data_IF_628807392685
#
_entry.id   IF_628807392685
#
_cell.length_a   1.000
_cell.length_b   1.000
_cell.length_c   1.000
_cell.angle_alpha   90.00
_cell.angle_beta   90.00
_cell.angle_gamma   90.00
#
_symmetry.space_group_name_H-M   'P 1'
#
loop_
_entity.id
_entity.type
_entity.pdbx_description
1 polymer ?
#
# COMPACT_ATOMS: atom_id res chain seq x y z
N UNK A 1 3.57 31.12 5.40
CA UNK A 1 2.90 31.68 4.34
C UNK A 1 1.80 31.03 3.24
N UNK A 2 0.63 31.78 3.00
CA UNK A 2 -0.19 31.87 2.91
C UNK A 2 -0.26 31.16 1.17
N UNK A 3 -0.26 29.77 0.65
CA UNK A 3 -0.75 29.55 -0.91
C UNK A 3 -2.11 30.05 -0.98
N UNK A 4 -2.03 30.72 -2.22
CA UNK A 4 -3.39 31.54 -2.40
C UNK A 4 -3.82 30.13 -3.40
N UNK A 5 -5.49 29.96 -2.69
CA UNK A 5 -6.41 28.95 -3.42
C UNK A 5 -6.06 29.07 -5.33
N UNK A 6 -5.54 27.96 -5.97
CA UNK A 6 -5.41 27.73 -7.20
C UNK A 6 -6.72 28.69 -8.36
N UNK A 7 -6.51 29.31 -8.73
CA UNK A 7 -7.61 29.80 -10.04
C UNK A 7 -7.77 28.90 -10.55
N UNK A 8 -9.09 28.78 -10.94
CA UNK A 8 -8.91 27.57 -12.46
C UNK A 8 -8.45 27.64 -13.68
N UNK A 9 -7.79 27.05 -14.24
CA UNK A 9 -6.81 27.34 -15.58
C UNK A 9 -5.06 27.35 -14.86
N UNK A 10 -4.92 27.36 -13.78
CA UNK A 10 -3.21 27.73 -13.53
C UNK A 10 -2.32 26.36 -13.52
N UNK A 11 -1.53 26.62 -14.38
CA UNK A 11 -0.82 25.58 -14.52
C UNK A 11 0.81 25.47 -13.98
N UNK A 12 0.98 24.38 -13.55
CA UNK A 12 2.11 24.29 -12.43
C UNK A 12 3.69 22.70 -13.34
N UNK A 13 4.55 23.93 -13.51
CA UNK A 13 5.61 23.39 -14.22
C UNK A 13 6.73 22.56 -13.39
N UNK A 14 6.99 21.37 -13.68
CA UNK A 14 8.05 20.40 -12.61
C UNK A 14 9.10 20.54 -13.41
N UNK A 15 10.21 21.29 -13.17
CA UNK A 15 11.41 21.46 -14.07
C UNK A 15 12.69 21.16 -13.79
N UNK A 16 13.38 20.44 -14.35
CA UNK A 16 14.85 19.65 -14.31
C UNK A 16 15.45 18.78 -13.78
N UNK A 17 14.42 17.62 -13.66
CA UNK A 17 14.33 16.26 -12.91
C UNK A 17 14.77 15.32 -13.72
N UNK A 18 15.17 14.10 -12.96
CA UNK A 18 14.93 12.72 -13.86
C UNK A 18 14.08 12.56 -13.41
N UNK A 19 13.27 11.65 -14.44
CA UNK A 19 11.67 10.97 -14.43
C UNK A 19 11.75 9.91 -14.93
N UNK A 20 10.62 9.14 -14.05
CA UNK A 20 10.55 7.72 -14.50
C UNK A 20 9.02 7.55 -14.87
N UNK A 21 8.68 7.49 -15.68
CA UNK A 21 7.64 8.01 -16.42
C UNK A 21 6.88 6.37 -16.15
N UNK A 22 7.16 5.37 -16.00
CA UNK A 22 7.08 4.08 -15.56
C UNK A 22 7.97 3.22 -15.51
N UNK A 23 7.80 1.72 -14.84
CA UNK A 23 8.70 1.11 -14.75
C UNK A 23 9.22 0.56 -15.65
N UNK A 24 9.05 0.10 -16.89
CA UNK A 24 9.05 -0.24 -17.72
C UNK A 24 10.41 0.84 -18.90
N UNK A 25 9.87 1.90 -18.73
CA UNK A 25 10.60 2.52 -19.60
C UNK A 25 11.60 3.86 -19.14
N UNK A 26 12.85 3.84 -20.16
CA UNK A 26 13.72 4.08 -20.10
C UNK A 26 13.81 5.82 -18.97
N UNK A 27 14.39 6.46 -18.10
CA UNK A 27 14.38 7.94 -17.62
C UNK A 27 14.73 8.99 -18.42
N UNK A 28 13.87 10.16 -18.22
CA UNK A 28 13.94 11.03 -18.82
C UNK A 28 14.85 12.20 -18.26
N UNK A 29 15.88 12.04 -18.45
CA UNK A 29 16.53 13.45 -18.24
C UNK A 29 16.15 14.89 -18.14
N UNK A 30 16.84 16.23 -17.26
CA UNK A 30 16.34 17.37 -17.41
C UNK A 30 14.98 17.82 -18.02
N UNK A 31 13.62 17.32 -17.83
CA UNK A 31 12.82 16.81 -17.66
C UNK A 31 11.65 18.17 -17.50
N UNK A 32 10.76 18.19 -18.08
CA UNK A 32 9.35 18.77 -17.92
C UNK A 32 7.94 18.26 -17.48
N UNK A 33 7.25 18.47 -16.69
CA UNK A 33 6.32 17.54 -16.63
C UNK A 33 4.77 18.65 -15.73
N UNK A 34 4.27 19.02 -16.85
CA UNK A 34 3.39 20.41 -16.98
C UNK A 34 2.02 19.73 -16.34
N UNK A 35 1.37 20.49 -14.82
CA UNK A 35 -0.01 19.87 -14.35
C UNK A 35 -0.94 20.88 -14.58
N UNK A 36 -1.53 20.64 -14.88
CA UNK A 36 -2.73 21.68 -14.97
C UNK A 36 -4.14 20.72 -14.02
N UNK A 37 -4.67 21.65 -12.90
CA UNK A 37 -5.45 21.39 -12.15
C UNK A 37 -4.82 19.80 -11.40
N UNK A 38 -5.99 18.84 -11.35
CA UNK A 38 -5.68 17.37 -10.79
C UNK A 38 -4.36 16.85 -12.03
N UNK A 39 -4.66 16.96 -13.33
CA UNK A 39 -3.98 16.11 -14.28
C UNK A 39 -2.60 16.85 -14.93
N UNK A 40 -1.89 15.34 -15.19
CA UNK A 40 -0.78 15.82 -15.97
C UNK A 40 -1.28 16.11 -17.40
N UNK A 41 -0.72 17.10 -18.12
CA UNK A 41 -0.83 17.66 -19.63
C UNK A 41 0.19 17.32 -20.37
N UNK A 42 1.36 17.18 -19.96
CA UNK A 42 2.52 16.75 -20.84
C UNK A 42 3.71 16.21 -19.92
N UNK A 43 4.59 15.27 -20.55
CA UNK A 43 5.69 15.31 -19.94
C UNK A 43 7.22 15.03 -20.95
N UNK A 44 8.09 15.24 -20.85
CA UNK A 44 9.30 15.10 -21.72
C UNK A 44 10.37 15.86 -21.57
N UNK A 45 11.10 16.11 -22.03
CA UNK A 45 12.97 16.54 -22.31
C UNK A 45 12.32 17.58 -22.06
N UNK A 46 12.80 19.15 -21.45
CA UNK A 46 13.09 20.72 -21.66
C UNK A 46 13.26 21.04 -22.65
N UNK A 47 13.85 20.54 -23.41
CA UNK A 47 14.57 21.43 -24.54
C UNK A 47 13.32 21.10 -25.60
N UNK A 48 12.51 20.30 -25.58
CA UNK A 48 11.18 19.88 -26.35
C UNK A 48 9.70 20.54 -25.81
N UNK A 49 10.11 20.68 -24.67
CA UNK A 49 8.75 21.13 -23.79
C UNK A 49 8.04 23.01 -23.98
N UNK A 50 7.07 23.07 -24.16
CA UNK A 50 6.71 24.39 -23.83
C UNK A 50 6.08 24.94 -23.02
N UNK A 51 5.71 25.44 -22.80
CA UNK A 51 4.64 25.84 -21.10
C UNK A 51 4.28 27.93 -20.42
N UNK A 52 3.18 27.66 -21.04
CA UNK A 52 2.77 29.31 -20.18
C UNK A 52 3.85 29.63 -19.58
N UNK A 53 4.13 31.09 -19.63
CA UNK A 53 4.93 32.22 -18.80
C UNK A 53 4.28 32.07 -16.98
N UNK A 54 3.09 32.08 -17.48
CA UNK A 54 2.13 32.41 -16.39
C UNK A 54 2.35 30.81 -15.41
N UNK A 55 2.44 29.90 -15.84
CA UNK A 55 3.04 28.78 -14.62
C UNK A 55 3.66 28.92 -13.78
N UNK A 56 3.33 28.40 -12.54
CA UNK A 56 3.88 27.91 -11.08
C UNK A 56 4.81 27.34 -11.81
N UNK A 57 6.45 27.58 -11.58
CA UNK A 57 7.94 27.14 -12.00
C UNK A 57 8.34 26.46 -10.24
N UNK A 58 8.10 25.24 -10.59
CA UNK A 58 8.88 24.30 -9.34
C UNK A 58 10.36 23.36 -9.69
N UNK A 59 10.96 24.29 -9.19
CA UNK A 59 12.44 23.77 -9.56
C UNK A 59 12.65 22.31 -8.92
N UNK A 60 13.11 21.21 -10.05
CA UNK A 60 13.57 19.90 -9.21
C UNK A 60 14.65 19.80 -10.05
N UNK A 61 15.60 20.72 -10.77
CA UNK A 61 16.94 19.74 -10.65
C UNK A 61 17.50 19.40 -9.42
N UNK A 62 18.46 18.32 -9.97
CA UNK A 62 19.08 17.22 -8.87
C UNK A 62 17.78 16.41 -8.61
N UNK A 63 16.47 16.78 -9.00
CA UNK A 63 15.70 15.46 -7.79
C UNK A 63 15.27 14.35 -9.10
N UNK A 64 14.72 13.56 -8.45
CA UNK A 64 14.09 12.29 -9.21
C UNK A 64 12.43 12.18 -8.93
N UNK A 65 12.04 12.22 -9.87
CA UNK A 65 10.69 12.29 -10.10
C UNK A 65 9.68 10.44 -10.28
N UNK A 66 8.64 10.33 -9.68
CA UNK A 66 8.11 8.78 -10.14
C UNK A 66 6.69 9.64 -9.67
N UNK A 67 5.67 8.21 -10.37
CA UNK A 67 4.71 8.37 -10.05
C UNK A 67 4.07 8.03 -8.36
N UNK A 68 3.47 8.84 -8.06
CA UNK A 68 2.78 8.67 -6.38
C UNK A 68 2.90 7.32 -6.33
N UNK A 69 3.45 7.26 -4.59
CA UNK A 69 3.94 5.71 -4.72
C UNK A 69 2.55 4.97 -4.06
N UNK A 70 2.20 3.74 -3.97
CA UNK A 70 1.18 3.17 -3.06
C UNK A 70 2.20 1.88 -1.93
N UNK A 71 1.16 2.30 -0.75
CA UNK A 71 1.46 1.41 0.44
C UNK A 71 0.24 0.43 0.53
N UNK A 72 0.08 -0.76 -0.01
CA UNK A 72 -0.64 -1.90 0.12
C UNK A 72 -1.39 -2.25 1.24
N UNK A 73 -0.55 -2.24 2.01
CA UNK A 73 -0.84 -2.76 3.29
C UNK A 73 -0.45 -1.81 4.59
N UNK A 74 -1.46 -1.13 5.22
CA UNK A 74 -1.26 -0.29 6.27
C UNK A 74 -2.33 -0.62 7.20
N UNK A 75 -2.36 -0.42 8.20
CA UNK A 75 -3.80 0.27 9.53
C UNK A 75 -3.81 1.24 9.94
N UNK A 76 -5.28 1.56 10.23
CA UNK A 76 -5.23 2.50 10.72
C UNK A 76 -6.12 2.26 12.31
N UNK A 77 -5.56 1.33 13.01
CA UNK A 77 -5.74 0.34 14.15
C UNK A 77 -5.38 0.84 15.49
N UNK A 78 -4.64 1.98 15.47
CA UNK A 78 -3.44 2.30 17.07
C UNK A 78 -4.83 3.56 17.51
N UNK A 79 -4.44 3.83 18.52
CA UNK A 79 -4.98 4.47 19.61
C UNK A 79 -5.64 5.97 19.24
N UNK A 80 -4.56 6.65 18.41
CA UNK A 80 -4.15 8.03 18.10
C UNK A 80 -5.29 8.25 16.95
N UNK A 81 -5.86 7.03 16.03
CA UNK A 81 -6.72 7.30 14.89
C UNK A 81 -8.19 7.12 15.77
N UNK A 82 -8.32 6.60 16.86
CA UNK A 82 -9.60 6.26 17.82
C UNK A 82 -10.92 7.79 17.51
N UNK A 83 -10.14 8.46 17.49
CA UNK A 83 -11.58 9.50 17.17
C UNK A 83 -11.51 10.69 15.91
N UNK A 84 -10.88 10.23 14.91
CA UNK A 84 -10.27 10.83 13.62
C UNK A 84 -11.55 12.23 13.25
N UNK A 85 -12.51 11.89 13.88
CA UNK A 85 -13.73 12.98 13.62
C UNK A 85 -13.83 14.01 14.21
N UNK A 86 -13.00 14.47 15.79
CA UNK A 86 -12.58 15.54 16.75
C UNK A 86 -10.98 15.82 16.56
N UNK A 87 -10.05 15.14 16.28
CA UNK A 87 -8.86 15.03 16.15
C UNK A 87 -8.60 16.54 15.10
N UNK A 88 -7.68 17.67 15.82
CA UNK A 88 -8.11 18.92 15.10
C UNK A 88 -6.84 18.59 13.97
N UNK A 89 -7.40 19.29 12.52
CA UNK A 89 -6.64 19.27 11.61
C UNK A 89 -5.18 19.17 11.22
N UNK A 90 -4.51 19.93 11.78
CA UNK A 90 -2.88 19.89 12.16
C UNK A 90 -2.32 19.22 12.61
N UNK A 91 -2.88 18.64 13.64
CA UNK A 91 -2.59 16.96 14.26
C UNK A 91 -2.66 15.77 13.75
N UNK A 92 -3.95 15.68 13.19
CA UNK A 92 -4.38 14.71 12.22
C UNK A 92 -3.35 14.95 11.23
N UNK A 93 -2.90 15.90 10.12
CA UNK A 93 -2.47 16.36 8.91
C UNK A 93 -0.45 15.61 9.29
N UNK A 94 -0.03 16.32 10.66
CA UNK A 94 1.06 15.49 11.17
C UNK A 94 1.11 13.75 11.13
N UNK A 95 -0.24 13.26 11.88
CA UNK A 95 0.06 12.03 11.86
C UNK A 95 0.53 11.39 10.52
N UNK A 96 -0.31 11.58 9.47
CA UNK A 96 -0.27 11.25 8.92
C UNK A 96 0.65 11.69 7.60
N UNK A 97 0.85 12.77 7.73
CA UNK A 97 2.79 12.99 7.35
C UNK A 97 3.42 11.88 8.23
N UNK A 98 3.68 11.96 9.26
CA UNK A 98 4.62 11.15 10.18
C UNK A 98 4.29 9.61 9.53
N UNK A 99 3.22 8.72 9.27
CA UNK A 99 3.20 7.59 8.97
C UNK A 99 3.11 7.19 7.12
N UNK A 100 3.05 8.38 6.33
CA UNK A 100 2.73 7.83 4.90
C UNK A 100 3.63 9.45 4.06
N UNK A 101 2.89 10.24 4.19
CA UNK A 101 3.04 11.30 3.36
C UNK A 101 4.57 11.63 2.83
N UNK A 102 5.46 11.72 3.78
CA UNK A 102 6.64 12.06 3.81
C UNK A 102 7.75 10.57 2.74
N UNK A 103 7.20 9.67 2.94
CA UNK A 103 7.65 8.52 2.31
C UNK A 103 7.44 8.35 0.59
N UNK A 104 6.37 9.34 0.07
CA UNK A 104 5.75 9.72 -1.42
C UNK A 104 4.70 8.73 -1.06
N UNK A 105 4.02 8.06 -0.17
CA UNK A 105 2.77 7.60 -0.41
C UNK A 105 1.60 8.58 -0.93
N UNK A 106 1.23 8.56 -1.97
CA UNK A 106 0.03 9.12 -2.92
C UNK A 106 -1.11 8.37 -2.29
N UNK A 107 -1.47 6.66 -2.23
CA UNK A 107 -2.17 6.28 -1.92
C UNK A 107 -2.19 4.72 -1.71
N UNK A 108 -3.09 4.67 -0.09
CA UNK A 108 -2.72 3.38 0.82
C UNK A 108 -3.92 2.83 0.81
N UNK A 109 -3.75 1.26 1.23
CA UNK A 109 -4.98 0.43 1.39
C UNK A 109 -4.80 0.22 3.04
N UNK A 110 -5.74 -0.08 3.55
CA UNK A 110 -5.36 -0.45 5.28
C UNK A 110 -6.57 -1.38 4.73
N UNK A 111 -6.28 -2.44 5.17
CA UNK A 111 -6.23 -3.99 5.54
C UNK A 111 -6.86 -4.75 6.43
N UNK A 112 -7.42 -3.59 7.42
CA UNK A 112 -8.14 -4.20 8.96
C UNK A 112 -7.77 -2.44 10.06
N UNK A 113 -8.93 -1.89 9.81
CA UNK A 113 -9.19 -1.75 10.76
C UNK A 113 -10.69 -0.82 11.43
N UNK A 114 -11.13 -0.19 11.99
CA UNK A 114 -12.14 0.35 12.62
C UNK A 114 -13.16 1.18 11.25
N UNK A 115 -13.63 0.56 10.35
CA UNK A 115 -14.44 1.33 9.21
C UNK A 115 -14.85 2.64 9.53
N UNK A 116 -15.43 2.48 10.07
CA UNK A 116 -16.11 4.29 10.84
C UNK A 116 -15.06 4.99 11.01
N UNK A 117 -14.05 4.70 11.35
CA UNK A 117 -12.74 6.00 11.64
C UNK A 117 -12.25 5.98 9.74
N UNK A 118 -11.59 4.54 9.67
CA UNK A 118 -11.30 4.94 7.98
C UNK A 118 -12.07 6.12 7.47
N UNK A 119 -13.35 5.40 6.98
CA UNK A 119 -14.69 6.22 6.72
C UNK A 119 -14.29 7.64 7.00
N UNK A 120 -14.43 8.33 7.92
CA UNK A 120 -14.08 9.67 8.60
C UNK A 120 -12.92 10.29 8.25
N UNK A 121 -11.84 9.40 8.40
CA UNK A 121 -10.83 9.98 7.65
C UNK A 121 -9.96 10.34 6.54
N UNK A 122 -10.49 9.25 5.33
CA UNK A 122 -11.31 9.57 4.11
C UNK A 122 -12.03 10.85 4.08
N UNK A 123 -12.84 11.10 4.49
CA UNK A 123 -14.07 12.03 4.40
C UNK A 123 -13.10 13.34 4.45
N UNK A 124 -12.51 13.57 5.65
CA UNK A 124 -11.91 14.67 5.76
C UNK A 124 -10.30 14.86 4.38
N UNK A 125 -10.19 13.96 4.42
CA UNK A 125 -8.81 13.94 3.00
C UNK A 125 -9.74 14.62 2.05
N UNK A 126 -10.71 13.56 1.55
CA UNK A 126 -11.66 14.01 0.14
C UNK A 126 -12.11 15.65 0.10
N UNK A 127 -12.60 15.87 0.96
CA UNK A 127 -13.15 17.11 1.50
C UNK A 127 -12.06 18.10 1.43
N UNK A 128 -10.94 18.04 1.22
CA UNK A 128 -9.71 18.91 1.40
C UNK A 128 -9.50 19.66 2.82
N UNK A 129 -9.72 19.06 3.68
CA UNK A 129 -9.95 19.77 5.37
C UNK A 129 -8.42 19.19 5.96
N UNK A 130 -8.02 17.92 5.50
CA UNK A 130 -6.28 18.08 5.32
C UNK A 130 -5.75 16.87 4.05
N UNK A 131 -4.36 17.64 4.22
CA UNK A 131 -3.44 16.53 3.35
C UNK A 131 -3.42 15.43 3.23
N UNK A 132 -3.69 14.55 2.71
CA UNK A 132 -3.27 12.77 2.41
C UNK A 132 -3.32 12.29 1.74
N UNK A 133 -3.17 11.16 1.86
CA UNK A 133 -3.30 9.73 0.31
C UNK A 133 -4.52 9.68 0.46
N UNK A 134 -4.70 8.92 -0.78
CA UNK A 134 -6.12 8.40 -1.41
C UNK A 134 -6.19 7.14 -0.42
N UNK A 135 -6.91 6.53 0.48
CA UNK A 135 -7.58 5.65 1.05
C UNK A 135 -8.24 4.66 0.59
N UNK A 136 -8.07 3.69 0.79
CA UNK A 136 -9.08 2.30 0.43
C UNK A 136 -8.78 1.63 1.48
N UNK A 137 -10.12 0.57 1.82
CA UNK A 137 -10.02 0.03 3.54
C UNK A 137 -10.76 -1.13 2.66
N UNK A 138 -10.28 -2.25 3.89
CA UNK A 138 -11.28 -3.41 3.48
C UNK A 138 -12.07 -3.11 5.22
N UNK A 139 -12.33 -2.25 5.96
CA UNK A 139 -12.75 -2.50 7.33
C UNK A 139 -12.39 -2.97 8.33
N UNK A 140 -13.02 -3.31 9.30
CA UNK A 140 -12.61 -4.99 9.58
C UNK A 140 -12.34 -6.26 9.05
N UNK A 141 -11.07 -6.78 9.69
CA UNK A 141 -11.32 -7.94 8.55
C UNK A 141 -12.02 -9.23 9.71
N UNK A 142 -12.41 -10.35 8.54
CA UNK A 142 -13.22 -11.54 9.01
C UNK A 142 -12.50 -12.68 9.63
N UNK A 143 -12.39 -13.12 10.86
CA UNK A 143 -11.67 -14.04 11.73
C UNK A 143 -12.05 -14.76 11.89
N UNK A 144 -11.54 -16.11 12.05
CA UNK A 144 -12.27 -17.60 12.44
C UNK A 144 -11.79 -17.40 14.03
N UNK A 145 -13.35 -17.69 14.62
CA UNK A 145 -13.31 -17.86 16.05
C UNK A 145 -11.97 -18.13 16.74
N UNK A 146 -12.19 -17.26 17.75
CA UNK A 146 -10.98 -17.14 18.54
C UNK A 146 -9.55 -16.71 17.99
N UNK A 147 -9.85 -15.95 16.98
CA UNK A 147 -8.19 -15.55 16.49
C UNK A 147 -7.79 -13.96 16.89
N UNK A 148 -9.06 -13.56 17.24
CA UNK A 148 -8.38 -12.07 18.14
C UNK A 148 -7.64 -12.50 19.47
N UNK A 149 -6.95 -11.38 19.97
CA UNK A 149 -6.04 -11.54 21.04
C UNK A 149 -7.46 -10.34 21.94
N UNK A 150 -7.65 -10.93 23.42
CA UNK A 150 -8.25 -10.27 23.93
C UNK A 150 -7.86 -8.47 23.79
N UNK A 151 -9.14 -7.98 24.40
CA UNK A 151 -9.32 -6.21 24.48
C UNK A 151 -7.48 -5.95 25.23
N UNK A 152 -7.54 -6.51 26.48
CA UNK A 152 -6.39 -6.35 27.46
C UNK A 152 -4.93 -6.36 26.71
N UNK A 153 -4.72 -7.78 25.84
CA UNK A 153 -3.79 -7.47 24.91
C UNK A 153 -3.82 -6.53 23.94
N UNK A 154 -4.91 -6.25 23.25
CA UNK A 154 -4.85 -5.48 22.13
C UNK A 154 -3.98 -3.81 23.27
N UNK A 155 -5.30 -3.54 24.19
CA UNK A 155 -4.49 -2.22 24.73
C UNK A 155 -3.25 -2.04 25.53
N UNK A 156 -2.57 -3.43 25.53
CA UNK A 156 -0.92 -3.08 25.66
C UNK A 156 -0.31 -3.04 24.74
N UNK A 157 -1.06 -3.54 23.15
CA UNK A 157 0.14 -3.28 22.40
C UNK A 157 -0.75 -1.37 21.74
N UNK A 158 -1.27 -0.83 22.08
CA UNK A 158 -1.59 0.20 21.90
C UNK A 158 -2.72 0.09 20.90
N UNK A 159 -3.30 -0.44 20.54
CA UNK A 159 -4.23 -0.95 19.40
C UNK A 159 -5.83 -0.80 20.32
N UNK A 160 -7.01 -0.50 19.45
CA UNK A 160 -8.31 -0.21 19.94
C UNK A 160 -8.98 -1.63 19.37
N UNK A 161 -9.91 -1.58 20.11
CA UNK A 161 -10.71 -3.02 20.30
C UNK A 161 -10.94 -2.92 18.67
N UNK A 162 -10.54 -3.78 17.76
CA UNK A 162 -11.21 -4.20 16.77
C UNK A 162 -13.15 -4.99 16.78
N UNK A 163 -13.77 -4.92 15.98
CA UNK A 163 -15.37 -5.24 15.99
C UNK A 163 -15.08 -6.06 14.86
N UNK A 164 -14.03 -7.26 14.56
CA UNK A 164 -14.09 -7.64 13.90
C UNK A 164 -15.12 -9.33 13.59
N UNK A 165 -15.71 -9.38 12.57
CA UNK A 165 -16.87 -10.41 12.42
C UNK A 165 -16.18 -11.66 12.57
N UNK A 166 -16.99 -12.77 13.43
CA UNK A 166 -16.26 -14.05 13.85
C UNK A 166 -16.86 -14.30 12.52
N UNK A 167 -16.02 -15.29 11.79
CA UNK A 167 -16.67 -16.96 10.81
C UNK A 167 -16.15 -17.78 10.76
N UNK A 168 -17.01 -18.63 10.91
CA UNK A 168 -16.88 -20.21 11.15
C UNK A 168 -17.29 -21.39 10.31
N UNK A 169 -18.72 -20.59 9.53
CA UNK A 169 -18.53 -21.40 8.25
C UNK A 169 -19.35 -20.60 6.97
N UNK A 170 -19.25 -21.34 5.79
CA UNK A 170 -20.14 -20.45 4.48
C UNK A 170 -20.78 -19.58 4.46
N UNK A 171 -21.96 -19.88 5.32
CA UNK A 171 -23.27 -18.72 5.58
C UNK A 171 -23.09 -17.35 6.33
N UNK A 172 -21.80 -17.53 7.33
CA UNK A 172 -21.39 -16.63 7.90
C UNK A 172 -20.57 -15.40 7.33
N UNK A 173 -19.63 -15.91 6.81
CA UNK A 173 -18.62 -15.69 5.79
C UNK A 173 -19.42 -14.95 4.38
N UNK A 174 -20.56 -15.25 3.95
CA UNK A 174 -20.99 -14.39 2.82
C UNK A 174 -21.60 -13.26 3.69
N UNK A 175 -22.29 -13.56 4.56
CA UNK A 175 -23.27 -12.57 5.25
C UNK A 175 -22.66 -11.27 5.71
N UNK A 176 -21.10 -11.76 6.51
CA UNK A 176 -20.66 -10.91 7.07
C UNK A 176 -19.50 -9.76 5.86
N UNK A 177 -19.26 -10.66 4.47
CA UNK A 177 -18.64 -10.08 3.76
C UNK A 177 -19.50 -8.94 3.06
N UNK A 178 -21.10 -9.45 2.72
CA UNK A 178 -22.37 -8.47 2.44
C UNK A 178 -22.22 -7.33 3.45
N UNK A 179 -21.98 -7.61 4.16
CA UNK A 179 -22.44 -6.20 5.63
C UNK A 179 -21.32 -5.11 5.50
N UNK A 180 -19.82 -5.54 4.94
CA UNK A 180 -19.29 -4.69 4.86
C UNK A 180 -18.96 -3.85 3.38
N UNK A 181 -19.61 -4.62 2.41
CA UNK A 181 -19.66 -4.35 1.31
C UNK A 181 -21.07 -3.15 0.95
N UNK A 182 -22.12 -3.50 1.63
CA UNK A 182 -22.97 -2.56 1.92
C UNK A 182 -22.30 -1.25 2.89
N UNK A 183 -21.74 -1.26 3.81
CA UNK A 183 -21.14 -0.08 4.38
C UNK A 183 -20.15 0.39 3.77
N UNK A 184 -19.73 -0.17 2.30
CA UNK A 184 -18.96 0.95 1.50
C UNK A 184 -16.93 0.77 1.56
N UNK A 185 -16.94 -0.58 2.18
CA UNK A 185 -15.63 -1.12 2.06
C UNK A 185 -15.49 -1.25 0.15
N UNK A 186 -13.65 -1.15 0.03
CA UNK A 186 -12.94 -1.30 -0.92
C UNK A 186 -12.57 -2.66 -1.22
N UNK A 187 -12.71 -3.46 -0.42
CA UNK A 187 -12.05 -4.75 -0.46
C UNK A 187 -12.62 -5.79 0.75
N UNK A 188 -12.04 -6.83 0.80
CA UNK A 188 -12.57 -7.66 2.20
C UNK A 188 -11.33 -8.12 2.49
N UNK A 189 -11.09 -8.52 3.89
CA UNK A 189 -9.82 -8.89 4.73
C UNK A 189 -10.11 -10.17 5.31
N UNK A 190 -9.42 -12.07 5.09
CA UNK A 190 -10.02 -12.10 6.01
C UNK A 190 -8.82 -13.10 6.63
N UNK A 191 -8.84 -13.32 8.09
CA UNK A 191 -7.89 -14.10 8.58
C UNK A 191 -8.16 -15.78 8.32
N UNK A 192 -6.53 -16.12 7.66
CA UNK A 192 -7.23 -17.64 7.34
C UNK A 192 -6.88 -18.72 8.50
N UNK A 193 -6.27 -18.85 9.68
CA UNK A 193 -6.31 -19.47 10.66
C UNK A 193 -6.26 -18.85 11.93
N UNK A 194 -6.59 -19.09 12.95
CA UNK A 194 -6.37 -18.21 14.28
C UNK A 194 -4.89 -19.01 14.87
N UNK A 195 -3.89 -18.50 15.72
CA UNK A 195 -2.21 -18.67 15.92
C UNK A 195 -2.68 -19.98 16.23
N UNK A 196 -1.71 -20.91 16.03
CA UNK A 196 -2.17 -22.71 15.84
C UNK A 196 -3.06 -23.23 15.61
N UNK A 197 -3.88 -22.24 14.49
CA UNK A 197 -5.02 -23.07 13.97
C UNK A 197 -5.29 -23.90 13.13
N UNK A 198 -6.20 -24.25 12.98
CA UNK A 198 -6.24 -24.82 11.50
C UNK A 198 -7.05 -23.94 10.17
N UNK A 199 -6.61 -23.83 8.89
CA UNK A 199 -7.14 -22.52 7.86
C UNK A 199 -8.53 -23.20 8.08
N UNK A 200 -8.89 -21.96 7.81
CA UNK A 200 -10.25 -21.88 7.56
C UNK A 200 -11.05 -22.82 6.20
N UNK A 201 -11.79 -23.67 6.35
CA UNK A 201 -12.44 -24.64 4.63
C UNK A 201 -11.99 -23.79 4.16
N UNK A 202 -11.79 -24.35 2.64
CA UNK A 202 -11.80 -23.42 1.04
C UNK A 202 -13.11 -22.90 1.03
N UNK A 203 -14.42 -23.11 1.34
CA UNK A 203 -15.86 -22.91 1.19
C UNK A 203 -16.15 -21.72 2.20
N UNK A 204 -15.15 -21.50 2.93
CA UNK A 204 -15.65 -20.58 3.57
C UNK A 204 -14.74 -19.16 3.32
N UNK A 205 -13.33 -19.36 2.41
CA UNK A 205 -12.95 -17.98 1.52
C UNK A 205 -14.02 -17.93 0.22
N UNK A 206 -14.24 -19.39 -0.37
CA UNK A 206 -14.86 -18.65 -1.68
C UNK A 206 -16.23 -17.87 -1.27
N UNK A 207 -17.08 -18.63 -0.32
CA UNK A 207 -18.45 -18.13 0.11
C UNK A 207 -18.18 -16.38 0.33
N UNK A 208 -16.94 -16.09 0.85
CA UNK A 208 -16.64 -14.21 1.17
C UNK A 208 -16.51 -13.78 -0.38
N UNK A 209 -15.43 -14.23 -0.68
CA UNK A 209 -15.10 -14.33 -2.15
C UNK A 209 -15.89 -14.08 -3.48
N UNK A 210 -16.60 -15.13 -3.47
CA UNK A 210 -17.94 -14.76 -4.17
C UNK A 210 -18.70 -13.36 -4.15
N UNK A 211 -18.86 -12.82 -2.68
CA UNK A 211 -19.42 -11.77 -2.15
C UNK A 211 -18.78 -10.65 -3.04
N UNK A 212 -17.48 -10.56 -2.27
CA UNK A 212 -16.19 -9.40 -2.88
C UNK A 212 -16.58 -9.13 -4.83
N UNK A 213 -16.63 -10.55 -5.17
CA UNK A 213 -16.18 -10.54 -6.47
C UNK A 213 -17.51 -9.73 -7.74
N UNK A 214 -18.85 -10.44 -6.61
CA UNK A 214 -20.08 -9.73 -7.50
C UNK A 214 -20.56 -8.47 -7.44
N UNK A 215 -19.47 -7.67 -6.37
CA UNK A 215 -19.13 -6.52 -5.79
C UNK A 215 -17.73 -5.57 -6.90
N UNK A 216 -17.49 -5.97 -7.59
CA UNK A 216 -15.73 -5.90 -8.44
C UNK A 216 -15.05 -5.48 -7.43
N UNK A 217 -14.69 -6.14 -6.18
CA UNK A 217 -13.92 -6.01 -4.73
C UNK A 217 -12.56 -7.26 -5.01
N UNK A 218 -11.67 -7.19 -4.51
CA UNK A 218 -10.82 -7.74 -4.18
C UNK A 218 -10.78 -8.41 -2.81
N UNK A 219 -10.24 -9.72 -2.75
CA UNK A 219 -10.18 -10.49 -1.10
C UNK A 219 -8.40 -10.59 -1.05
N UNK A 220 -8.27 -10.05 0.15
CA UNK A 220 -7.01 -9.93 1.04
C UNK A 220 -7.27 -11.31 1.89
N UNK A 221 -6.38 -11.87 2.07
CA UNK A 221 -5.91 -13.14 3.35
C UNK A 221 -4.57 -12.68 4.27
N UNK A 222 -4.79 -12.80 5.40
CA UNK A 222 -3.36 -13.24 6.32
C UNK A 222 -3.43 -14.71 6.66
N UNK A 223 -2.71 -15.30 6.32
CA UNK A 223 -1.91 -16.66 6.51
C UNK A 223 -1.31 -16.94 7.45
N UNK A 224 -0.90 -17.45 8.32
CA UNK A 224 0.04 -17.89 8.89
C UNK A 224 1.13 -18.99 9.40
N UNK A 225 0.40 -19.77 8.14
CA UNK A 225 1.62 -20.61 7.33
C UNK A 225 1.23 -21.44 5.60
N UNK A 226 1.62 -22.17 5.34
CA UNK A 226 1.71 -22.39 3.79
C UNK A 226 0.41 -22.97 3.68
N UNK A 227 0.01 -23.74 4.35
CA UNK A 227 -1.52 -24.37 4.09
C UNK A 227 -2.29 -23.28 4.07
N UNK A 228 -2.65 -22.90 5.30
CA UNK A 228 -3.43 -21.21 4.65
C UNK A 228 -3.45 -20.74 3.51
N UNK A 229 -2.12 -20.30 3.14
CA UNK A 229 -2.00 -19.84 1.83
C UNK A 229 -2.58 -20.75 0.63
N UNK A 230 -2.46 -21.94 0.77
CA UNK A 230 -3.30 -22.66 -0.30
C UNK A 230 -4.84 -22.84 -0.15
N UNK A 231 -5.19 -23.28 0.92
CA UNK A 231 -6.47 -23.25 1.03
C UNK A 231 -7.21 -21.73 1.01
N UNK A 232 -6.91 -20.55 1.20
CA UNK A 232 -7.28 -19.55 0.24
C UNK A 232 -7.31 -19.26 -0.60
N UNK A 233 -6.31 -19.99 -1.65
CA UNK A 233 -5.82 -19.51 -3.10
C UNK A 233 -6.98 -20.42 -3.64
N UNK A 234 -7.37 -21.56 -3.01
CA UNK A 234 -8.24 -22.96 -3.60
C UNK A 234 -9.46 -21.73 -3.65
N UNK A 235 -10.06 -21.09 -2.64
CA UNK A 235 -11.10 -20.39 -1.90
C UNK A 235 -10.90 -19.26 -3.09
N UNK A 236 -10.26 -18.95 -3.99
CA UNK A 236 -10.43 -17.50 -4.94
C UNK A 236 -10.46 -16.16 -4.12
N UNK A 237 -9.39 -16.29 -3.56
CA UNK A 237 -8.55 -15.13 -2.53
C UNK A 237 -7.69 -14.39 -3.38
N UNK A 238 -7.78 -13.72 -3.59
CA UNK A 238 -6.81 -12.48 -4.90
C UNK A 238 -5.49 -11.88 -4.54
N UNK A 239 -5.48 -11.61 -3.12
CA UNK A 239 -4.38 -10.94 -2.49
C UNK A 239 -3.62 -11.63 -1.06
N UNK A 240 -2.45 -12.58 -1.46
CA UNK A 240 -2.12 -12.46 -0.26
C UNK A 240 -0.69 -12.01 0.81
N UNK A 241 -1.57 -11.69 2.00
CA UNK A 241 -0.61 -10.58 2.81
C UNK A 241 0.24 -10.91 3.48
N UNK A 242 1.57 -10.90 3.80
CA UNK A 242 2.20 -11.47 4.43
C UNK A 242 3.09 -13.17 3.79
N UNK A 243 4.49 -13.39 4.49
CA UNK A 243 4.97 -14.12 3.80
C UNK A 243 4.66 -15.36 4.94
N UNK A 244 5.06 -16.71 4.69
CA UNK A 244 5.03 -17.60 5.51
C UNK A 244 5.82 -18.13 6.05
N UNK A 245 6.72 -17.58 7.45
CA UNK A 245 8.34 -18.15 7.58
C UNK A 245 8.43 -19.25 7.96
N UNK A 246 7.39 -19.31 9.17
CA UNK A 246 7.60 -20.48 9.99
C UNK A 246 6.96 -21.76 9.43
N UNK A 247 6.77 -21.93 8.39
CA UNK A 247 6.39 -22.89 7.03
C UNK A 247 7.61 -23.36 6.10
N UNK A 248 8.75 -22.61 6.45
CA UNK A 248 9.99 -23.13 5.41
C UNK A 248 9.62 -22.28 4.34
N UNK A 249 10.31 -22.93 3.46
CA UNK A 249 9.89 -22.23 1.81
C UNK A 249 9.26 -22.83 1.23
N UNK A 250 8.30 -22.07 0.26
CA UNK A 250 7.18 -22.46 -0.12
C UNK A 250 7.23 -23.71 -1.23
N UNK A 251 6.78 -24.63 -1.63
CA UNK A 251 6.76 -25.65 -2.61
C UNK A 251 6.68 -25.35 -3.86
N UNK A 252 6.53 -25.93 -4.90
CA UNK A 252 5.74 -26.10 -6.53
C UNK A 252 4.41 -25.99 -6.61
N UNK A 253 3.92 -26.90 -5.75
CA UNK A 253 2.51 -26.67 -5.62
C UNK A 253 1.97 -25.78 -4.75
N UNK A 254 2.44 -24.61 -4.37
CA UNK A 254 1.57 -23.92 -3.42
C UNK A 254 2.41 -22.76 -4.64
N UNK A 255 3.17 -22.56 -4.90
CA UNK A 255 3.91 -21.80 -6.26
C UNK A 255 2.90 -21.93 -7.24
N UNK A 256 2.53 -22.69 -8.00
CA UNK A 256 2.04 -23.10 -8.95
C UNK A 256 0.48 -22.93 -8.98
N UNK A 257 -0.15 -22.69 -8.01
CA UNK A 257 -1.64 -22.91 -7.34
C UNK A 257 -1.97 -20.87 -7.00
N UNK A 258 -1.02 -20.50 -6.83
CA UNK A 258 -0.95 -18.87 -6.76
C UNK A 258 -0.50 -18.45 -7.97
N UNK A 259 0.16 -18.92 -9.19
CA UNK A 259 0.13 -18.22 -10.33
C UNK A 259 -0.87 -18.78 -11.37
N UNK A 260 -1.97 -19.88 -10.94
CA UNK A 260 -2.64 -20.38 -12.15
C UNK A 260 -4.08 -19.62 -11.32
N UNK A 261 -3.98 -18.72 -10.32
CA UNK A 261 -5.17 -17.97 -9.71
C UNK A 261 -4.75 -16.62 -10.31
N UNK A 262 -3.78 -16.16 -10.30
CA UNK A 262 -3.26 -14.94 -10.74
C UNK A 262 -2.76 -13.90 -9.19
N UNK A 263 -3.04 -14.63 -8.27
CA UNK A 263 -2.72 -14.16 -6.71
C UNK A 263 -1.69 -12.72 -6.54
N UNK A 264 -1.77 -11.58 -6.23
CA UNK A 264 -0.66 -10.67 -5.95
C UNK A 264 -0.27 -11.17 -4.40
N UNK A 265 0.83 -11.03 -4.10
CA UNK A 265 1.45 -11.14 -2.88
C UNK A 265 1.83 -9.55 -2.22
N UNK A 266 2.08 -9.35 -0.95
CA UNK A 266 2.21 -8.26 -0.50
C UNK A 266 2.96 -8.53 0.17
N UNK A 267 4.42 -8.75 0.72
CA UNK A 267 5.19 -9.64 1.00
C UNK A 267 5.08 -9.09 2.91
N UNK A 268 5.31 -7.91 3.11
CA UNK A 268 5.59 -7.20 4.27
C UNK A 268 6.52 -7.86 5.03
N UNK A 269 7.96 -7.88 4.31
CA UNK A 269 9.11 -8.25 5.09
C UNK A 269 9.58 -8.16 6.80
N UNK A 270 9.74 -6.98 6.33
CA UNK A 270 9.44 -6.08 7.56
C UNK A 270 8.67 -6.69 9.15
N UNK A 271 7.18 -7.31 9.08
CA UNK A 271 6.73 -7.51 10.02
C UNK A 271 7.20 -9.05 10.71
N UNK A 272 7.86 -9.97 10.04
CA UNK A 272 7.65 -10.83 11.48
C UNK A 272 9.47 -10.47 11.94
N UNK A 273 10.35 -9.60 11.27
CA UNK A 273 11.79 -9.02 12.10
C UNK A 273 10.97 -8.49 13.40
N UNK A 274 9.96 -7.67 13.06
CA UNK A 274 9.98 -6.41 14.04
C UNK A 274 9.40 -7.41 15.09
N UNK A 275 8.11 -8.80 15.27
CA UNK A 275 7.69 -9.25 16.08
C UNK A 275 8.50 -10.29 16.94
N UNK A 276 9.37 -10.18 16.15
CA UNK A 276 10.64 -11.70 16.87
C UNK A 276 11.74 -10.41 17.05
N UNK A 277 11.84 -9.08 17.24
CA UNK A 277 13.03 -8.64 17.56
C UNK A 277 13.69 -8.54 18.76
N UNK A 278 12.69 -9.27 19.83
CA UNK A 278 13.15 -9.49 21.46
C UNK A 278 13.82 -11.05 21.55
N UNK A 279 13.89 -11.66 20.34
CA UNK A 279 14.06 -13.05 19.77
C UNK A 279 15.22 -13.45 19.90
N UNK A 280 15.96 -14.14 20.08
CA UNK A 280 17.98 -14.99 19.65
C UNK A 280 17.81 -14.30 17.99
N UNK A 281 18.96 -13.96 17.86
CA UNK A 281 19.55 -13.46 16.57
C UNK A 281 19.21 -14.35 15.58
N UNK A 282 19.91 -15.53 15.74
CA UNK A 282 19.75 -16.74 15.06
C UNK A 282 18.02 -17.44 14.26
N UNK A 283 17.23 -16.79 15.18
CA UNK A 283 15.87 -17.56 15.08
C UNK A 283 15.26 -16.16 14.46
N UNK A 284 15.88 -14.62 14.47
CA UNK A 284 15.42 -13.77 13.44
C UNK A 284 15.88 -13.72 12.46
N UNK A 285 17.21 -14.08 12.12
CA UNK A 285 17.71 -14.67 10.69
C UNK A 285 17.57 -15.91 9.79
N UNK A 286 17.33 -16.50 10.56
CA UNK A 286 16.06 -17.93 10.39
C UNK A 286 15.02 -17.54 9.48
N UNK A 287 14.23 -16.51 10.29
CA UNK A 287 12.84 -16.37 9.88
C UNK A 287 12.84 -15.15 8.47
N UNK A 288 13.74 -14.13 8.42
CA UNK A 288 14.45 -13.15 7.52
C UNK A 288 15.05 -14.04 6.18
N UNK A 289 15.63 -14.99 6.13
CA UNK A 289 15.83 -15.57 5.12
C UNK A 289 14.69 -16.46 4.67
N UNK A 290 14.22 -17.28 5.30
CA UNK A 290 12.92 -17.44 5.10
C UNK A 290 12.32 -16.99 4.28
N UNK A 291 11.52 -15.66 4.50
CA UNK A 291 10.92 -14.86 3.97
C UNK A 291 11.28 -14.34 2.10
N UNK A 292 13.05 -13.78 2.70
CA UNK A 292 13.43 -13.60 1.00
C UNK A 292 13.42 -14.73 0.47
N UNK A 293 13.42 -15.92 0.76
CA UNK A 293 13.53 -16.70 0.41
C UNK A 293 11.92 -17.44 -0.64
N UNK A 294 10.96 -17.05 0.00
CA UNK A 294 9.24 -17.05 -0.49
C UNK A 294 9.28 -16.30 -1.41
N UNK A 295 9.74 -14.48 -1.15
CA UNK A 295 9.60 -13.74 -1.97
C UNK A 295 10.69 -13.93 -3.10
N UNK A 296 11.56 -14.53 -3.53
CA UNK A 296 12.74 -15.08 -4.31
C UNK A 296 11.58 -15.41 -4.83
N UNK A 297 11.03 -17.12 -4.64
CA UNK A 297 10.94 -18.11 -5.17
C UNK A 297 9.25 -17.13 -5.98
N UNK A 298 8.42 -16.99 -5.41
CA UNK A 298 7.28 -16.20 -5.99
C UNK A 298 7.59 -14.92 -7.65
N UNK A 299 8.82 -14.33 -7.25
CA UNK A 299 9.23 -13.30 -8.38
C UNK A 299 9.68 -14.86 -9.60
N UNK A 300 10.29 -15.43 -8.78
CA UNK A 300 11.13 -16.56 -9.86
C UNK A 300 9.92 -17.42 -10.63
N UNK A 301 9.04 -16.98 -10.54
CA UNK A 301 7.53 -17.20 -11.24
C UNK A 301 7.13 -16.28 -12.07
N UNK A 302 7.35 -15.09 -12.04
CA UNK A 302 6.80 -13.85 -12.24
C UNK A 302 5.52 -13.68 -11.76
N UNK A 303 5.69 -14.01 -10.96
CA UNK A 303 4.60 -13.49 -9.49
C UNK A 303 4.29 -11.90 -9.69
N UNK A 304 2.57 -11.25 -9.62
CA UNK A 304 2.99 -10.33 -9.31
C UNK A 304 3.22 -9.84 -7.50
N UNK A 305 4.07 -8.75 -7.47
CA UNK A 305 3.96 -8.18 -6.08
C UNK A 305 3.46 -6.54 -5.55
N UNK A 306 2.66 -6.22 -4.47
CA UNK A 306 2.53 -5.23 -4.14
C UNK A 306 3.22 -4.97 -2.99
N UNK A 307 3.46 -3.63 -3.19
CA UNK A 307 4.35 -3.12 -2.43
C UNK A 307 3.34 -2.87 -0.94
N UNK A 308 4.07 -3.41 0.36
CA UNK A 308 3.03 -3.18 1.48
C UNK A 308 4.23 -3.37 2.76
N UNK A 309 3.77 -2.57 3.67
CA UNK A 309 4.60 -2.44 4.82
C UNK A 309 4.05 -2.84 6.45
N UNK A 310 2.68 -2.94 6.28
CA UNK A 310 1.95 -3.26 7.45
C UNK A 310 2.40 -2.22 8.60
N UNK A 311 2.44 -0.97 8.32
CA UNK A 311 2.25 0.28 9.16
C UNK A 311 1.41 0.00 10.01
N UNK A 312 1.42 0.75 11.07
CA UNK A 312 0.33 0.66 12.20
C UNK A 312 -0.03 -0.32 12.68
N UNK A 313 0.87 -1.36 12.58
CA UNK A 313 1.30 -3.06 13.41
C UNK A 313 2.71 -2.90 13.57
N UNK A 314 3.61 -2.32 12.84
CA UNK A 314 5.12 -1.98 12.46
C UNK A 314 5.53 -0.70 12.78
N UNK A 315 6.67 -0.29 13.00
CA UNK A 315 7.31 0.75 13.00
C UNK A 315 7.31 1.73 11.58
N UNK A 316 7.51 3.07 11.41
CA UNK A 316 7.19 4.24 10.22
C UNK A 316 8.28 4.08 9.41
N UNK A 317 9.36 2.88 9.41
CA UNK A 317 10.45 3.26 8.07
C UNK A 317 10.03 1.98 6.93
N UNK A 318 9.56 2.45 5.81
CA UNK A 318 9.77 1.45 4.89
C UNK A 318 11.05 0.92 4.33
N UNK A 319 11.73 1.93 4.86
CA UNK A 319 13.39 1.73 4.29
C UNK A 319 13.95 0.25 4.09
N UNK A 320 13.53 -0.65 5.46
CA UNK A 320 14.23 -2.37 5.56
C UNK A 320 13.59 -2.95 4.56
N UNK A 321 12.12 -2.19 4.08
CA UNK A 321 11.28 -3.10 3.15
C UNK A 321 11.83 -3.55 1.86
N UNK A 322 12.21 -1.77 1.49
CA UNK A 322 13.04 -1.87 -0.04
C UNK A 322 14.24 -3.03 0.18
N UNK A 323 15.30 -2.94 1.13
CA UNK A 323 16.20 -3.31 1.45
C UNK A 323 16.03 -4.92 1.19
N UNK A 324 14.99 -5.91 1.81
CA UNK A 324 14.65 -6.87 2.19
C UNK A 324 14.26 -7.64 0.50
N UNK A 325 13.59 -6.49 0.01
CA UNK A 325 13.11 -6.77 -1.23
C UNK A 325 13.80 -6.80 -2.35
N UNK A 326 14.98 -6.04 -2.14
CA UNK A 326 15.93 -5.96 -3.27
C UNK A 326 16.96 -7.41 -2.97
N UNK A 327 17.37 -7.80 -1.38
CA UNK A 327 18.19 -8.76 -1.28
C UNK A 327 17.50 -10.11 -1.40
N UNK A 328 16.08 -10.01 -2.21
CA UNK A 328 15.05 -11.39 -2.78
C UNK A 328 15.36 -11.62 -3.84
N UNK A 329 15.79 -10.75 -4.55
CA UNK A 329 16.30 -10.34 -6.07
C UNK A 329 15.74 -9.57 -6.77
N UNK A 330 15.15 -9.00 -5.89
CA UNK A 330 13.73 -7.83 -7.04
C UNK A 330 14.91 -6.57 -7.32
N UNK A 331 15.03 -6.16 -8.60
CA UNK A 331 15.87 -4.63 -9.36
C UNK A 331 14.44 -3.57 -8.86
N UNK A 332 15.76 -2.58 -9.05
CA UNK A 332 14.78 -1.39 -8.87
C UNK A 332 13.31 -1.19 -9.51
N UNK A 333 13.24 -1.83 -11.10
CA UNK A 333 12.82 -1.17 -11.66
C UNK A 333 11.04 -2.38 -11.42
N UNK A 334 11.23 -3.75 -11.22
CA UNK A 334 10.29 -4.64 -9.89
C UNK A 334 9.36 -4.02 -8.91
N UNK A 335 10.72 -3.41 -7.67
CA UNK A 335 9.96 -2.53 -6.57
C UNK A 335 9.74 -1.31 -7.39
N UNK A 336 9.77 -0.66 -7.80
CA UNK A 336 8.65 0.68 -8.80
C UNK A 336 7.58 0.18 -8.88
N UNK A 337 7.44 -0.99 -9.67
CA UNK A 337 6.67 -1.42 -10.57
C UNK A 337 5.17 -2.13 -9.07
N UNK A 338 6.11 -2.73 -8.39
CA UNK A 338 4.96 -2.97 -6.55
C UNK A 338 4.68 -1.53 -6.10
N UNK A 339 5.35 -0.49 -6.32
CA UNK A 339 4.86 0.72 -5.94
C UNK A 339 3.50 1.59 -6.47
N UNK A 340 3.69 1.24 -7.83
CA UNK A 340 3.06 2.23 -8.70
C UNK A 340 2.28 1.34 -10.01
N UNK A 341 2.38 0.51 -10.66
CA UNK A 341 1.90 0.15 -11.79
C UNK A 341 1.42 -0.90 -11.66
N UNK A 342 1.45 -2.25 -10.63
CA UNK A 342 0.92 -3.14 -10.09
C UNK A 342 -0.20 -3.00 -9.34
N UNK A 343 -0.36 -2.08 -7.93
CA UNK A 343 -1.22 -1.82 -7.21
C UNK A 343 -2.48 -1.20 -7.69
N UNK A 344 -1.79 -0.15 -9.02
CA UNK A 344 -3.18 0.79 -9.75
C UNK A 344 -3.63 -0.16 -10.63
N UNK A 345 -2.97 -1.33 -11.43
CA UNK A 345 -3.65 -2.20 -12.06
C UNK A 345 -4.37 -3.23 -11.32
N UNK A 346 -4.08 -3.89 -9.81
CA UNK A 346 -4.54 -4.78 -8.98
C UNK A 346 -5.75 -4.17 -8.62
N UNK A 347 -5.85 -2.71 -8.70
CA UNK A 347 -7.08 -1.86 -7.77
C UNK A 347 -8.29 -1.42 -8.74
N UNK A 348 -7.77 -1.21 -10.26
CA UNK A 348 -8.69 -0.46 -11.42
C UNK A 348 -7.82 0.48 -11.70
N UNK A 349 -7.50 1.30 -10.94
CA UNK A 349 -6.78 2.63 -11.04
C UNK A 349 -5.50 3.01 -12.07
N UNK A 350 -5.80 1.75 -13.40
CA UNK A 350 -4.67 1.77 -14.18
C UNK A 350 -4.52 2.81 -15.66
N UNK A 351 -5.94 3.02 -15.34
CA UNK A 351 -6.55 3.99 -16.49
C UNK A 351 -6.20 5.62 -16.13
N UNK A 352 -5.64 5.97 -14.89
CA UNK A 352 -5.34 7.23 -14.22
C UNK A 352 -4.18 7.43 -13.36
N UNK A 353 -3.59 6.37 -12.76
CA UNK A 353 -2.72 6.06 -11.52
C UNK A 353 -1.60 5.44 -11.89
N UNK A 354 -0.44 5.49 -11.42
CA UNK A 354 0.57 4.24 -11.18
C UNK A 354 1.78 4.89 -12.81
N UNK A 355 1.50 5.71 -13.37
CA UNK A 355 2.22 6.37 -14.14
C UNK A 355 2.36 8.02 -14.70
N UNK A 356 3.25 8.54 -14.99
CA UNK A 356 3.40 10.05 -15.24
C UNK A 356 3.43 9.96 -16.78
N UNK A 357 2.08 10.64 -17.22
CA UNK A 357 1.90 10.01 -18.65
C UNK A 357 0.61 11.47 -18.89
N UNK A 358 0.56 11.77 -20.02
CA UNK A 358 -0.71 12.82 -20.01
C UNK A 358 -1.74 12.08 -20.04
N UNK A 359 -3.01 12.88 -19.21
CA UNK A 359 -4.41 12.43 -19.22
C UNK A 359 -4.28 11.62 -17.24
N UNK A 360 -3.17 11.51 -17.20
CA UNK A 360 -2.82 10.87 -15.96
C UNK A 360 -3.46 11.90 -14.54
N UNK A 361 -3.74 11.33 -13.56
CA UNK A 361 -3.76 12.11 -12.25
C UNK A 361 -2.41 12.58 -11.72
N UNK A 362 -2.27 13.77 -11.19
CA UNK A 362 -1.25 14.35 -11.06
C UNK A 362 -0.33 14.12 -9.73
N UNK A 363 -0.40 12.73 -9.23
CA UNK A 363 0.17 11.82 -8.12
C UNK A 363 1.51 11.53 -8.74
N UNK A 364 2.43 12.01 -7.76
CA UNK A 364 4.13 12.07 -7.70
C UNK A 364 4.95 11.92 -6.61
N UNK A 365 5.85 11.66 -6.24
CA UNK A 365 6.62 11.46 -5.99
C UNK A 365 8.01 12.05 -6.09
N UNK A 366 8.44 13.01 -5.35
CA UNK A 366 9.98 13.88 -5.62
C UNK A 366 10.96 13.50 -4.66
N UNK A 367 12.17 13.17 -4.52
CA UNK A 367 13.40 12.41 -4.11
C UNK A 367 14.40 13.65 -4.45
N UNK A 368 15.15 13.52 -3.33
CA UNK A 368 16.37 13.97 -3.38
C UNK A 368 17.62 13.77 -4.21
N UNK A 369 17.38 11.96 -3.77
CA UNK A 369 18.42 11.03 -4.83
C UNK A 369 17.91 10.25 -5.97
N UNK A 370 18.78 9.94 -6.66
CA UNK A 370 17.96 8.79 -7.56
C UNK A 370 17.61 7.32 -6.64
N UNK A 371 15.93 6.87 -7.16
CA UNK A 371 16.19 5.55 -6.12
C UNK A 371 16.89 4.60 -7.07
N UNK A 372 16.91 4.58 -8.18
CA UNK A 372 17.94 3.38 -8.89
C UNK A 372 19.22 3.17 -8.56
N UNK A 373 19.88 4.01 -8.18
CA UNK A 373 21.51 4.14 -7.49
C UNK A 373 21.16 3.87 -5.46
N UNK A 374 20.13 4.41 -4.99
CA UNK A 374 20.01 4.39 -3.30
C UNK A 374 18.41 4.03 -3.73
N UNK A 375 17.98 3.06 -3.37
CA UNK A 375 16.86 2.28 -2.60
C UNK A 375 16.05 3.34 -1.24
N UNK A 376 17.09 3.27 -0.79
CA UNK A 376 16.54 3.81 0.94
C UNK A 376 15.95 5.60 0.05
N UNK A 377 16.79 6.13 -0.74
CA UNK A 377 16.16 7.45 -1.16
C UNK A 377 14.10 7.14 -1.59
N UNK A 378 13.73 5.94 -1.54
CA UNK A 378 12.05 6.05 -1.71
C UNK A 378 11.47 5.88 -0.19
N UNK A 379 12.34 6.13 0.58
CA UNK A 379 12.13 6.77 2.16
C UNK A 379 12.13 8.06 2.75
N UNK A 380 12.17 8.84 1.67
CA UNK A 380 12.48 10.05 2.12
C UNK A 380 12.19 11.06 1.03
N UNK A 381 10.68 11.39 0.56
CA UNK A 381 10.52 12.25 -0.09
C UNK A 381 10.94 14.04 -0.02
N UNK A 382 11.52 14.22 -0.95
CA UNK A 382 11.20 15.96 -0.85
C UNK A 382 9.83 16.31 -1.20
N UNK A 383 9.51 16.09 -1.94
CA UNK A 383 7.71 16.51 -2.32
C UNK A 383 6.79 15.26 -2.60
N UNK A 384 5.77 15.26 -1.95
CA UNK A 384 4.65 14.26 -2.40
C UNK A 384 3.77 15.09 -3.01
N UNK A 385 2.74 14.84 -4.18
CA UNK A 385 2.13 15.58 -4.97
C UNK A 385 0.67 14.34 -4.92
N UNK A 386 -0.51 15.29 -4.50
CA UNK A 386 -1.76 14.40 -4.89
C UNK A 386 -2.11 15.24 -5.69
N UNK A 387 -3.30 14.55 -6.68
CA UNK A 387 -4.10 15.16 -7.10
C UNK A 387 -3.58 16.91 -7.98
N UNK A 388 -1.92 16.87 -8.22
CA UNK A 388 -1.51 17.94 -8.43
C UNK A 388 -1.44 19.09 -7.51
N UNK A 389 -1.69 18.47 -6.24
CA UNK A 389 -1.28 19.61 -4.77
C UNK A 389 -0.70 18.92 -4.14
N UNK A 390 0.28 20.02 -3.33
CA UNK A 390 1.15 19.18 -1.99
C UNK A 390 0.83 19.07 -0.94
N UNK A 391 0.87 17.59 -0.47
CA UNK A 391 0.27 17.04 1.01
C UNK A 391 1.45 16.52 1.53
N UNK A 392 2.74 17.03 1.09
CA UNK A 392 3.95 16.68 1.90
C UNK A 392 5.03 17.66 0.82
N UNK A 393 5.72 18.63 1.98
CA UNK A 393 7.03 18.81 1.85
C UNK A 393 8.18 19.02 2.74
N UNK A 394 9.26 17.96 2.67
CA UNK A 394 10.01 17.83 3.23
C UNK A 394 11.21 19.97 4.15
N UNK A 395 11.30 19.75 5.50
CA UNK A 395 12.02 20.65 5.92
C UNK A 395 13.36 21.02 4.76
N UNK A 396 13.66 22.40 4.38
CA UNK A 396 14.69 22.52 3.88
C UNK A 396 15.99 22.57 4.98
#
# INVERSE_FOLDING_TARGET
>A
MNTPPNSPNQYTALVGATIYTSPTEEPISDSVVLIQNEKIVSVGHRAQMQFPETAHVLDCFDLTITAGLWNSHVHFFERKWADVANIPAPELSRQLQDMLTKYGFTSVFDTGSVWENTRRLRGRIDSGEIPGPKIRSTGEGLVPPCALPSDQVLGMMGVMKLPAPEIADAPQAAAAARKLLDAGVDAIKIFASAPRGAPLPENVFQAAADEAHRANKPVFVHPNNASDVLAAVRGGVDIIAHTTPHSGPWDETLLSAMKEKRVALTPTLTLWKYYMRHDRLSAQEKVTNTEIGQLRAWIATGGTVLFGTDLGAVEYDPSEEYALMSEAGMTFRQILASLTTAPAERFGDAHKLGRIAAGFQADLAIFQQDPAINLRALSSAKYTLRAGKIIYRAAG
#
